data_IF_927160044607
#
_entry.id   IF_927160044607
#
_cell.length_a   1.000
_cell.length_b   1.000
_cell.length_c   1.000
_cell.angle_alpha   90.00
_cell.angle_beta   90.00
_cell.angle_gamma   90.00
#
_symmetry.space_group_name_H-M   'P 1'
#
loop_
_entity.id
_entity.type
_entity.pdbx_description
1 polymer ?
#
# COMPACT_ATOMS: atom_id res chain seq x y z
N UNK A 1 -20.82 10.35 -29.42
CA UNK A 1 -20.42 8.72 -30.47
C UNK A 1 -20.83 7.67 -30.47
N UNK A 2 -22.05 7.05 -30.08
CA UNK A 2 -22.63 5.90 -29.76
C UNK A 2 -21.96 4.94 -30.49
N UNK A 3 -21.16 4.18 -29.71
CA UNK A 3 -20.35 2.67 -29.39
C UNK A 3 -21.83 1.25 -29.59
N UNK A 4 -21.22 0.91 -31.07
CA UNK A 4 -22.10 -0.33 -31.08
C UNK A 4 -21.99 -1.27 -30.36
N UNK A 5 -22.48 -1.75 -29.29
CA UNK A 5 -22.06 -3.10 -28.39
C UNK A 5 -20.97 -3.23 -27.38
N UNK A 6 -21.31 -2.21 -26.50
CA UNK A 6 -20.93 -3.04 -25.10
C UNK A 6 -22.42 -2.76 -23.95
N UNK A 7 -22.01 -3.52 -23.19
CA UNK A 7 -23.01 -3.85 -21.94
C UNK A 7 -23.02 -2.28 -21.26
N UNK A 8 -24.64 -1.93 -21.20
CA UNK A 8 -24.75 -0.78 -20.88
C UNK A 8 -23.87 -0.38 -19.64
N UNK A 9 -23.32 0.51 -19.55
CA UNK A 9 -22.70 1.52 -18.25
C UNK A 9 -23.59 2.08 -17.78
N UNK A 10 -24.01 1.02 -16.18
CA UNK A 10 -25.03 2.02 -15.15
C UNK A 10 -24.26 2.98 -14.84
N UNK A 11 -25.51 3.75 -15.64
CA UNK A 11 -25.67 4.88 -15.13
C UNK A 11 -26.35 5.28 -13.79
N UNK A 12 -25.88 5.54 -13.03
CA UNK A 12 -26.22 6.10 -11.28
C UNK A 12 -26.55 7.49 -11.62
N UNK A 13 -27.87 7.53 -11.95
CA UNK A 13 -28.70 9.11 -12.47
C UNK A 13 -29.24 9.74 -10.92
N UNK A 14 -27.87 10.62 -10.36
CA UNK A 14 -28.31 11.03 -9.68
C UNK A 14 -29.74 11.93 -9.63
N UNK A 15 -30.58 11.92 -9.17
CA UNK A 15 -32.02 12.49 -9.81
C UNK A 15 -32.31 13.77 -8.75
N UNK A 16 -31.23 14.43 -7.65
CA UNK A 16 -31.01 15.47 -6.95
C UNK A 16 -29.30 15.97 -6.99
N UNK A 17 -29.62 16.47 -8.32
CA UNK A 17 -27.30 16.76 -8.00
C UNK A 17 -27.54 18.04 -7.10
N UNK A 18 -28.38 19.10 -7.36
CA UNK A 18 -28.48 20.64 -6.42
C UNK A 18 -28.67 20.15 -5.10
N UNK A 19 -29.31 19.10 -4.41
CA UNK A 19 -29.56 19.19 -3.33
C UNK A 19 -28.13 18.13 -2.79
N UNK A 20 -27.50 17.44 -3.43
CA UNK A 20 -26.45 17.14 -3.22
C UNK A 20 -25.68 18.02 -2.94
N UNK A 21 -25.26 19.20 -4.06
CA UNK A 21 -24.59 20.34 -3.88
C UNK A 21 -24.65 21.28 -2.49
N UNK A 22 -26.42 21.22 -2.10
CA UNK A 22 -26.87 22.14 -1.21
C UNK A 22 -25.86 21.24 0.12
N UNK A 23 -26.36 19.91 0.44
CA UNK A 23 -25.67 19.26 1.67
C UNK A 23 -24.51 18.80 1.89
N UNK A 24 -23.97 18.99 0.86
CA UNK A 24 -21.94 18.66 1.04
C UNK A 24 -21.19 19.77 0.79
N UNK A 25 -20.01 19.50 1.03
CA UNK A 25 -18.88 20.89 1.21
C UNK A 25 -18.68 20.77 -0.49
N UNK A 26 -19.20 21.40 -1.00
CA UNK A 26 -18.19 20.78 -2.22
C UNK A 26 -17.45 22.33 -3.18
N UNK A 27 -16.60 21.88 -3.87
CA UNK A 27 -15.23 22.97 -4.36
C UNK A 27 -15.62 22.73 -5.83
N UNK A 28 -16.09 24.37 -6.69
CA UNK A 28 -15.88 24.81 -7.73
C UNK A 28 -14.43 24.63 -8.29
N UNK A 29 -13.80 23.73 -9.37
CA UNK A 29 -12.72 23.38 -10.37
C UNK A 29 -13.43 24.39 -11.22
N UNK A 30 -12.26 25.16 -12.04
CA UNK A 30 -12.24 26.22 -13.39
C UNK A 30 -11.31 25.41 -14.35
N UNK A 31 -11.40 25.61 -15.54
CA UNK A 31 -10.71 25.20 -16.70
C UNK A 31 -9.28 25.55 -16.42
N UNK A 32 -8.63 24.52 -16.42
CA UNK A 32 -7.33 23.83 -16.24
C UNK A 32 -6.83 23.25 -14.98
N UNK A 33 -7.98 23.78 -14.17
CA UNK A 33 -7.68 22.81 -12.80
C UNK A 33 -7.20 21.51 -12.55
N UNK A 34 -6.24 20.83 -12.03
CA UNK A 34 -6.16 19.56 -11.72
C UNK A 34 -6.60 18.82 -10.83
N UNK A 35 -7.24 17.51 -10.71
CA UNK A 35 -7.94 16.61 -10.10
C UNK A 35 -7.32 15.27 -9.79
N UNK A 36 -7.79 14.53 -9.08
CA UNK A 36 -7.04 13.05 -8.84
C UNK A 36 -5.49 13.05 -8.35
N UNK A 37 -5.04 13.91 -8.51
CA UNK A 37 -3.96 13.74 -7.36
C UNK A 37 -3.59 13.28 -6.21
N UNK A 38 -4.67 13.36 -5.34
CA UNK A 38 -4.32 12.19 -4.08
C UNK A 38 -4.18 11.22 -4.55
N UNK A 39 -5.18 10.20 -4.88
CA UNK A 39 -5.61 8.77 -5.49
C UNK A 39 -4.26 8.47 -5.71
N UNK A 40 -3.93 9.49 -6.83
CA UNK A 40 -2.82 8.79 -8.09
C UNK A 40 -1.37 8.91 -7.26
N UNK A 41 -1.44 10.01 -6.39
CA UNK A 41 0.34 10.22 -5.61
C UNK A 41 0.13 9.16 -4.17
N UNK A 42 -1.08 9.39 -3.22
CA UNK A 42 -0.95 8.28 -2.37
C UNK A 42 -1.31 6.69 -2.67
N UNK A 43 -1.76 6.42 -3.77
CA UNK A 43 -2.16 4.94 -3.93
C UNK A 43 -3.76 4.55 -3.39
N UNK A 44 -4.53 5.64 -2.92
CA UNK A 44 -5.49 5.23 -2.26
C UNK A 44 -6.97 5.35 -3.12
N UNK A 45 -8.00 5.01 -3.10
CA UNK A 45 -9.26 4.86 -3.44
C UNK A 45 -9.55 6.52 -3.65
N UNK A 46 -10.21 6.82 -4.71
CA UNK A 46 -10.41 8.22 -5.32
C UNK A 46 -11.56 8.32 -3.68
N UNK A 47 -11.12 9.76 -3.20
CA UNK A 47 -11.38 10.56 -2.04
C UNK A 47 -12.61 11.76 -2.36
N UNK A 48 -12.91 11.67 -3.38
CA UNK A 48 -14.08 12.54 -4.10
C UNK A 48 -14.90 12.21 -5.68
N UNK A 49 -16.46 12.96 -5.55
CA UNK A 49 -16.94 12.52 -6.77
C UNK A 49 -16.82 13.87 -7.20
N UNK A 50 -16.82 13.65 -8.66
CA UNK A 50 -15.88 14.87 -9.20
C UNK A 50 -17.80 14.90 -10.20
N UNK A 51 -18.50 16.32 -10.61
CA UNK A 51 -19.37 16.40 -11.64
C UNK A 51 -19.01 17.26 -12.12
N UNK A 52 -19.75 17.13 -13.92
CA UNK A 52 -19.35 18.06 -14.66
C UNK A 52 -20.89 19.05 -14.56
N UNK A 53 -20.49 20.49 -14.28
CA UNK A 53 -21.24 21.57 -13.79
C UNK A 53 -22.13 21.99 -15.10
N UNK A 54 -21.51 22.24 -15.90
CA UNK A 54 -22.03 22.65 -17.72
C UNK A 54 -22.29 21.60 -18.73
N UNK A 55 -22.78 21.64 -19.63
CA UNK A 55 -22.66 20.72 -20.71
C UNK A 55 -21.66 21.30 -21.69
N UNK A 56 -21.03 20.29 -22.18
CA UNK A 56 -19.34 20.32 -22.88
C UNK A 56 -18.70 20.79 -21.99
N UNK A 57 -18.31 20.41 -20.19
CA UNK A 57 -16.72 20.33 -19.87
C UNK A 57 -16.34 19.22 -20.61
N UNK A 58 -15.04 19.46 -21.14
CA UNK A 58 -13.95 18.53 -21.84
C UNK A 58 -12.74 18.24 -20.31
N UNK A 59 -12.49 17.75 -20.77
CA UNK A 59 -11.75 16.91 -19.17
C UNK A 59 -10.43 16.30 -20.31
N UNK A 60 -9.40 16.68 -20.04
CA UNK A 60 -7.87 15.71 -20.28
C UNK A 60 -7.64 14.54 -19.03
N UNK A 61 -7.59 13.36 -19.47
CA UNK A 61 -7.35 12.86 -18.61
C UNK A 61 -6.14 11.99 -19.16
N UNK A 62 -5.13 12.32 -17.84
CA UNK A 62 -3.62 11.77 -17.61
C UNK A 62 -3.40 10.59 -17.27
N UNK A 63 -2.89 8.99 -17.78
CA UNK A 63 -2.89 7.84 -16.64
C UNK A 63 -1.32 8.35 -15.68
N UNK A 64 -2.02 7.99 -15.05
CA UNK A 64 -0.55 8.15 -12.94
C UNK A 64 1.00 7.90 -14.17
N UNK A 65 1.01 6.61 -14.79
CA UNK A 65 2.22 6.19 -15.41
C UNK A 65 2.66 7.13 -16.04
N UNK A 66 2.03 7.59 -17.07
CA UNK A 66 2.06 9.30 -18.05
C UNK A 66 2.66 11.07 -16.78
N UNK A 67 1.62 11.19 -16.41
CA UNK A 67 1.97 11.83 -15.16
C UNK A 67 3.14 11.99 -14.67
N UNK A 68 3.75 10.76 -14.08
CA UNK A 68 5.01 10.38 -13.00
C UNK A 68 6.12 10.67 -13.96
N UNK A 69 5.86 9.79 -15.62
CA UNK A 69 7.21 10.55 -16.33
C UNK A 69 7.65 11.89 -16.84
N UNK A 70 6.66 12.37 -16.90
CA UNK A 70 6.20 13.89 -17.02
C UNK A 70 6.76 14.73 -15.86
N UNK A 71 6.90 14.18 -14.94
CA UNK A 71 7.30 14.69 -13.67
C UNK A 71 8.66 14.43 -13.19
N UNK A 72 9.01 13.66 -13.88
CA UNK A 72 10.69 13.27 -13.72
C UNK A 72 11.47 14.08 -14.36
N UNK A 73 10.72 14.83 -15.78
CA UNK A 73 11.17 15.61 -17.13
C UNK A 73 11.30 17.15 -16.74
N UNK A 74 10.01 17.23 -15.91
CA UNK A 74 9.76 18.87 -15.86
C UNK A 74 9.56 18.87 -13.96
N UNK A 75 10.51 19.54 -13.91
CA UNK A 75 10.59 19.80 -12.31
C UNK A 75 9.45 20.98 -11.61
N UNK A 76 9.25 21.80 -12.57
CA UNK A 76 8.15 22.78 -12.21
C UNK A 76 6.81 22.39 -12.39
N UNK A 77 6.18 20.94 -13.53
CA UNK A 77 5.09 20.06 -13.24
C UNK A 77 5.39 19.75 -11.63
N UNK A 78 6.27 18.96 -11.41
CA UNK A 78 6.69 18.15 -9.99
C UNK A 78 5.94 19.22 -8.77
N UNK A 79 7.29 20.22 -9.21
CA UNK A 79 6.66 21.18 -7.93
C UNK A 79 5.27 21.66 -7.90
N UNK A 80 4.41 21.71 -8.89
CA UNK A 80 2.99 22.27 -8.72
C UNK A 80 1.95 21.44 -8.14
N UNK A 81 2.49 20.02 -8.86
CA UNK A 81 1.61 18.85 -8.67
C UNK A 81 1.70 18.78 -6.60
N UNK A 82 3.15 18.68 -6.18
CA UNK A 82 3.44 18.37 -5.11
C UNK A 82 2.67 19.85 -4.00
N UNK A 83 2.88 21.13 -4.34
CA UNK A 83 2.03 22.27 -3.73
C UNK A 83 0.30 21.72 -3.87
N UNK A 84 -0.03 21.64 -4.88
CA UNK A 84 -1.78 21.15 -4.97
C UNK A 84 -1.64 20.24 -4.06
N UNK A 85 -0.79 19.05 -3.85
CA UNK A 85 -1.07 17.89 -2.79
C UNK A 85 -0.88 18.54 -1.26
N UNK A 86 -0.06 19.19 -1.47
CA UNK A 86 0.09 20.12 0.09
C UNK A 86 -0.97 20.53 0.60
N UNK A 87 -2.06 21.27 -0.46
CA UNK A 87 -2.63 21.90 0.21
C UNK A 87 -4.06 21.25 0.16
N UNK A 88 -4.36 20.24 -0.36
CA UNK A 88 -5.46 19.59 -0.40
C UNK A 88 -5.90 18.03 0.40
N UNK A 89 -4.41 16.93 0.36
CA UNK A 89 -4.41 15.92 1.22
C UNK A 89 -3.60 15.82 2.40
N UNK A 90 -2.55 17.10 2.36
CA UNK A 90 -1.92 17.00 3.44
C UNK A 90 -2.04 17.21 4.87
N UNK A 91 -2.85 18.05 4.60
CA UNK A 91 -3.91 18.42 6.07
C UNK A 91 -4.44 17.05 6.73
N UNK A 92 -5.41 16.49 5.70
CA UNK A 92 -6.28 15.32 6.04
C UNK A 92 -5.20 14.09 5.95
N UNK A 93 -4.10 13.77 5.74
CA UNK A 93 -2.91 12.72 6.38
C UNK A 93 -2.50 12.95 7.31
N UNK A 94 -2.25 14.24 7.88
CA UNK A 94 -1.83 14.57 9.14
C UNK A 94 -3.12 14.48 10.29
N UNK A 95 -3.79 14.44 9.71
CA UNK A 95 -5.17 14.25 10.91
C UNK A 95 -5.11 12.57 11.49
N UNK A 96 -4.77 12.06 10.67
CA UNK A 96 -4.81 10.32 10.79
C UNK A 96 -3.43 10.58 11.89
N UNK A 97 -2.63 11.31 11.99
CA UNK A 97 -1.80 10.83 12.73
C UNK A 97 -1.87 11.46 14.64
N UNK A 98 -1.85 10.15 14.93
CA UNK A 98 -2.22 10.16 16.30
C UNK A 98 -2.57 11.42 16.95
N UNK A 99 -0.70 11.84 17.26
CA UNK A 99 -0.48 12.79 18.26
C UNK A 99 -1.45 14.56 17.52
N UNK A 100 -1.28 14.59 16.28
CA UNK A 100 -2.26 15.67 15.70
C UNK A 100 -3.46 15.74 15.81
N UNK A 101 -4.18 15.13 16.25
CA UNK A 101 -5.31 15.04 17.41
C UNK A 101 -5.70 16.16 18.44
N UNK A 102 -4.37 16.30 19.08
CA UNK A 102 -4.08 17.29 20.19
C UNK A 102 -3.76 18.97 19.52
N UNK A 103 -3.66 18.80 18.11
CA UNK A 103 -3.30 20.17 17.75
C UNK A 103 -4.69 21.07 17.32
N UNK A 104 -4.51 22.72 17.41
CA UNK A 104 -5.06 23.85 16.67
C UNK A 104 -5.56 23.78 15.15
N UNK A 105 -5.97 23.83 14.54
CA UNK A 105 -5.85 24.34 13.52
C UNK A 105 -4.87 25.33 12.52
N UNK A 106 -4.59 26.10 13.78
CA UNK A 106 -3.26 27.00 13.45
C UNK A 106 -2.25 26.17 13.15
N UNK A 107 -1.81 25.51 14.61
CA UNK A 107 -0.38 24.83 14.41
C UNK A 107 -0.95 23.60 13.46
N UNK A 108 -2.00 22.93 13.02
CA UNK A 108 -1.61 21.84 12.72
C UNK A 108 -1.35 22.49 10.61
N UNK A 109 -1.67 23.95 10.44
CA UNK A 109 -1.36 24.87 9.34
C UNK A 109 0.01 25.13 9.16
N UNK A 110 0.84 25.12 10.10
CA UNK A 110 2.19 25.87 10.58
C UNK A 110 2.99 23.87 10.28
N UNK A 111 2.38 23.18 11.16
CA UNK A 111 3.05 21.78 11.09
C UNK A 111 3.10 21.23 9.35
N UNK A 112 1.58 21.71 8.88
CA UNK A 112 1.69 20.88 7.09
C UNK A 112 2.60 22.05 6.41
N UNK A 113 2.57 23.54 6.67
CA UNK A 113 3.87 24.14 5.73
C UNK A 113 5.17 24.00 6.40
N UNK A 114 5.30 23.40 6.63
CA UNK A 114 7.11 22.75 7.51
C UNK A 114 7.27 21.24 7.10
N UNK A 115 6.04 20.65 6.34
CA UNK A 115 6.55 19.32 6.31
C UNK A 115 7.01 19.13 5.06
N UNK A 116 8.05 18.10 4.47
CA UNK A 116 8.83 18.17 3.73
C UNK A 116 8.29 16.91 2.85
N UNK A 117 8.10 16.73 1.72
CA UNK A 117 8.29 15.61 1.57
C UNK A 117 9.38 14.99 0.73
N UNK A 118 9.94 13.62 0.61
CA UNK A 118 10.82 13.02 0.49
C UNK A 118 10.53 11.40 -0.37
N UNK A 119 11.40 11.10 -1.50
CA UNK A 119 10.91 9.92 -1.98
C UNK A 119 12.26 9.32 -2.18
N UNK A 120 12.08 7.88 -1.69
CA UNK A 120 13.20 6.96 -1.57
C UNK A 120 13.04 5.66 -2.60
N UNK A 121 14.02 5.02 -2.62
CA UNK A 121 13.98 3.96 -3.93
C UNK A 121 13.41 3.99 -5.47
N UNK A 122 13.80 3.24 -6.26
CA UNK A 122 13.38 3.27 -7.60
C UNK A 122 11.84 2.51 -8.15
N UNK A 123 11.66 3.48 -8.82
CA UNK A 123 10.06 3.04 -8.90
C UNK A 123 10.07 1.93 -10.37
N UNK A 124 11.22 1.58 -10.90
CA UNK A 124 11.31 0.23 -11.50
C UNK A 124 11.76 -0.53 -10.55
N UNK A 125 11.77 -0.44 -9.83
CA UNK A 125 11.71 -1.91 -8.99
C UNK A 125 11.15 -3.29 -9.58
N UNK A 126 10.46 -3.09 -9.90
CA UNK A 126 9.77 -4.63 -10.46
C UNK A 126 10.73 -5.69 -11.67
N UNK A 127 11.70 -4.69 -12.44
CA UNK A 127 12.47 -5.00 -12.80
C UNK A 127 13.88 -5.82 -12.08
N UNK A 128 14.19 -4.75 -11.35
CA UNK A 128 15.79 -5.09 -10.66
C UNK A 128 15.10 -6.58 -9.66
N UNK A 129 13.72 -6.44 -9.07
CA UNK A 129 13.69 -7.42 -8.74
C UNK A 129 13.00 -8.78 -9.20
N UNK A 130 13.01 -8.56 -10.42
CA UNK A 130 12.80 -10.35 -10.97
C UNK A 130 14.25 -10.33 -11.33
N UNK A 131 15.65 -9.32 -11.87
CA UNK A 131 16.52 -10.08 -11.84
C UNK A 131 17.59 -10.57 -10.51
N UNK A 132 16.97 -10.10 -9.52
CA UNK A 132 17.51 -10.70 -8.43
C UNK A 132 16.81 -12.02 -8.22
N UNK A 133 15.83 -12.10 -8.71
CA UNK A 133 15.19 -13.46 -8.40
C UNK A 133 15.88 -14.23 -9.08
N UNK A 134 16.25 -14.15 -10.48
CA UNK A 134 16.90 -14.96 -11.30
C UNK A 134 18.41 -15.56 -10.86
N UNK A 135 19.10 -14.32 -10.09
CA UNK A 135 20.49 -14.16 -10.41
C UNK A 135 20.94 -14.77 -9.01
N UNK A 136 20.11 -14.71 -8.17
CA UNK A 136 20.04 -14.96 -6.82
C UNK A 136 21.10 -14.06 -5.93
N UNK A 137 21.25 -12.53 -6.71
CA UNK A 137 22.06 -11.89 -5.93
C UNK A 137 22.06 -11.53 -4.80
N UNK A 138 22.12 -10.80 -3.75
CA UNK A 138 22.19 -10.19 -2.45
C UNK A 138 21.10 -8.81 -3.02
N UNK A 139 19.97 -9.10 -2.31
CA UNK A 139 19.34 -7.15 -2.57
C UNK A 139 19.89 -6.19 -2.39
N UNK A 140 19.53 -5.09 -3.27
CA UNK A 140 19.96 -3.71 -3.55
C UNK A 140 20.11 -3.43 -1.86
N UNK A 141 21.50 -2.48 -1.60
CA UNK A 141 21.48 -1.97 -0.48
C UNK A 141 20.54 -1.02 -0.31
N UNK A 142 19.65 -0.66 0.58
CA UNK A 142 18.49 -0.07 1.07
C UNK A 142 19.32 1.32 1.22
N UNK A 143 17.93 2.43 1.34
CA UNK A 143 18.52 3.56 1.19
C UNK A 143 18.48 4.07 2.99
N UNK A 144 19.24 4.78 3.35
CA UNK A 144 19.07 5.06 4.42
C UNK A 144 19.00 6.09 5.08
N UNK A 145 17.42 6.41 5.68
CA UNK A 145 16.56 7.42 5.95
C UNK A 145 17.55 8.40 7.53
N UNK A 146 17.17 7.74 8.42
CA UNK A 146 18.29 7.96 9.41
C UNK A 146 18.87 7.06 10.29
N UNK A 147 20.02 7.34 10.74
CA UNK A 147 21.16 6.50 11.19
C UNK A 147 20.66 6.37 12.69
N UNK A 148 21.37 5.48 13.39
CA UNK A 148 21.49 5.17 14.82
C UNK A 148 22.50 6.11 15.58
N UNK A 149 22.50 6.82 16.14
CA UNK A 149 23.80 7.20 16.75
C UNK A 149 23.81 8.99 16.62
N UNK A 150 22.95 9.22 15.26
CA UNK A 150 22.63 10.41 15.08
C UNK A 150 21.34 11.42 15.89
N UNK A 151 21.92 12.38 15.93
CA UNK A 151 20.65 13.52 16.54
C UNK A 151 19.54 13.75 15.78
N UNK A 152 18.49 13.30 16.68
CA UNK A 152 16.70 13.38 16.01
C UNK A 152 16.63 14.50 15.63
N UNK A 153 17.05 15.02 14.43
CA UNK A 153 16.63 16.26 13.52
C UNK A 153 14.97 15.99 12.89
N UNK A 154 14.33 15.19 13.05
CA UNK A 154 13.15 15.58 12.26
C UNK A 154 11.95 13.93 12.76
N UNK A 155 10.98 14.42 12.59
CA UNK A 155 9.91 12.91 12.98
C UNK A 155 9.61 12.34 11.40
N UNK A 156 10.36 11.21 11.26
CA UNK A 156 9.75 10.67 10.07
C UNK A 156 8.46 10.04 9.99
N UNK A 157 7.77 9.99 8.86
CA UNK A 157 6.15 9.50 9.00
C UNK A 157 6.12 8.69 7.69
N UNK A 158 5.95 7.23 7.34
CA UNK A 158 5.86 6.11 6.43
C UNK A 158 4.71 7.16 5.83
N UNK A 159 4.41 7.38 4.13
CA UNK A 159 3.39 7.68 3.66
C UNK A 159 2.55 6.42 2.93
N UNK A 160 3.35 6.52 2.14
CA UNK A 160 3.26 4.89 1.12
C UNK A 160 4.84 4.32 0.96
N UNK A 161 4.35 2.83 1.05
CA UNK A 161 5.79 2.02 1.25
C UNK A 161 5.98 1.30 2.07
N UNK A 162 6.86 0.92 2.66
CA UNK A 162 7.68 0.38 3.90
C UNK A 162 9.08 0.61 4.40
N UNK A 163 9.55 0.89 5.60
CA UNK A 163 10.75 1.22 6.13
C UNK A 163 10.57 0.16 7.07
N UNK A 164 12.29 -0.07 7.10
CA UNK A 164 12.63 -1.07 8.53
C UNK A 164 13.87 -0.29 9.44
N UNK A 165 13.22 -0.66 10.48
CA UNK A 165 14.34 -0.45 11.37
C UNK A 165 14.73 -1.19 11.90
N UNK A 166 16.10 -1.04 11.57
CA UNK A 166 17.34 -1.74 12.13
C UNK A 166 18.05 -1.90 13.56
N UNK A 167 18.73 -2.08 13.89
CA UNK A 167 20.19 -1.73 15.16
C UNK A 167 21.38 -2.74 14.41
N UNK A 168 22.23 -1.95 14.49
CA UNK A 168 23.75 -2.26 14.71
C UNK A 168 23.82 -3.81 15.36
N UNK A 169 24.54 -4.61 14.63
CA UNK A 169 24.69 -6.18 15.40
C UNK A 169 25.73 -6.57 14.60
N UNK A 170 27.56 -6.42 15.41
CA UNK A 170 28.29 -6.53 14.71
C UNK A 170 28.92 -5.79 13.78
N UNK A 171 28.99 -7.00 12.51
CA UNK A 171 29.24 -6.45 11.36
C UNK A 171 27.97 -6.03 10.54
N UNK A 172 26.86 -6.64 11.04
CA UNK A 172 25.93 -6.16 9.87
C UNK A 172 24.78 -5.73 10.83
N UNK A 173 23.23 -5.85 10.30
CA UNK A 173 22.10 -5.03 10.86
C UNK A 173 21.43 -5.96 11.17
N UNK A 174 20.37 -6.27 12.51
CA UNK A 174 19.52 -6.94 13.13
C UNK A 174 18.04 -6.07 12.60
N UNK A 175 17.15 -6.52 11.91
CA UNK A 175 15.50 -5.91 11.99
C UNK A 175 15.01 -6.41 13.15
N UNK A 176 14.56 -5.03 13.55
CA UNK A 176 13.70 -5.13 14.99
C UNK A 176 12.33 -4.78 14.94
N UNK A 177 11.93 -3.43 13.47
CA UNK A 177 10.60 -3.66 13.23
C UNK A 177 10.16 -3.36 11.85
N UNK A 178 9.06 -3.09 11.04
CA UNK A 178 8.89 -2.72 10.13
C UNK A 178 7.68 -1.37 9.97
N UNK A 179 8.17 -0.47 9.60
CA UNK A 179 7.07 0.80 9.37
C UNK A 179 6.54 0.77 7.86
N UNK A 180 4.80 1.13 8.39
CA UNK A 180 4.34 0.93 7.43
C UNK A 180 3.04 2.26 6.92
N UNK A 181 2.58 2.34 6.00
CA UNK A 181 1.14 3.79 6.10
C UNK A 181 1.10 4.42 7.36
N UNK A 182 1.13 5.65 8.10
CA UNK A 182 0.94 6.25 9.11
C UNK A 182 1.65 5.96 10.43
N UNK A 183 2.55 5.34 9.90
CA UNK A 183 3.60 4.98 10.91
C UNK A 183 4.48 5.97 11.42
N UNK A 184 4.94 6.29 12.48
CA UNK A 184 6.35 7.53 13.05
C UNK A 184 7.75 7.12 13.62
N UNK A 185 8.58 7.68 12.88
CA UNK A 185 9.90 7.40 13.29
C UNK A 185 10.91 8.27 13.83
N UNK A 186 11.64 8.32 14.85
CA UNK A 186 12.00 9.23 15.87
C UNK A 186 11.47 10.03 17.06
N UNK A 187 10.13 10.05 17.07
CA UNK A 187 9.00 10.31 17.73
C UNK A 187 9.46 10.81 19.33
N UNK A 188 9.61 9.85 19.92
CA UNK A 188 9.80 8.79 20.93
C UNK A 188 11.72 10.22 21.75
N UNK A 189 12.39 10.03 20.38
CA UNK A 189 13.86 10.47 20.74
C UNK A 189 13.74 12.05 21.42
N UNK A 190 13.04 12.56 20.18
CA UNK A 190 12.41 14.52 20.71
C UNK A 190 11.52 14.35 21.62
N UNK A 191 10.61 13.78 22.37
CA UNK A 191 9.69 14.02 22.91
C UNK A 191 10.90 13.60 24.31
N UNK A 192 11.84 12.98 24.56
CA UNK A 192 12.46 12.55 25.47
C UNK A 192 13.61 13.69 25.44
N UNK A 193 14.10 14.52 24.10
CA UNK A 193 15.03 15.27 24.13
C UNK A 193 13.90 16.56 24.85
N UNK A 194 13.17 16.97 24.81
CA UNK A 194 12.63 18.47 24.82
C UNK A 194 11.96 18.44 26.44
N UNK A 195 11.93 17.30 27.10
CA UNK A 195 11.90 16.97 28.43
C UNK A 195 12.94 17.08 29.09
N UNK A 196 13.75 16.74 28.92
CA UNK A 196 15.67 16.78 29.38
C UNK A 196 16.30 17.31 28.85
N UNK A 197 16.61 18.51 28.37
CA UNK A 197 17.51 19.43 27.44
C UNK A 197 19.27 18.90 27.56
N UNK A 198 19.34 18.81 29.05
CA UNK A 198 20.49 18.15 29.74
C UNK A 198 20.88 16.71 29.82
N UNK A 199 19.99 15.80 29.28
CA UNK A 199 20.31 14.42 28.79
C UNK A 199 19.81 14.36 27.70
N UNK A 200 20.25 14.17 26.40
CA UNK A 200 19.68 14.29 25.04
C UNK A 200 20.31 13.00 24.84
N UNK A 201 18.92 12.24 24.24
CA UNK A 201 19.53 10.92 23.60
C UNK A 201 19.74 11.32 21.96
N UNK A 202 20.41 10.47 21.49
CA UNK A 202 20.58 10.16 20.26
C UNK A 202 19.31 9.16 19.54
N UNK A 203 19.54 8.83 18.05
CA UNK A 203 18.29 8.02 17.67
C UNK A 203 19.08 6.64 18.12
N UNK A 204 18.56 6.00 18.22
CA UNK A 204 18.88 4.65 18.99
C UNK A 204 18.30 3.17 17.63
N UNK A 205 17.84 3.37 16.69
CA UNK A 205 18.02 2.39 15.42
C UNK A 205 18.01 3.29 14.22
N UNK A 206 18.47 2.20 13.46
CA UNK A 206 18.80 2.86 11.77
C UNK A 206 17.24 2.63 11.09
N UNK A 207 16.88 3.76 10.24
CA UNK A 207 15.97 3.91 9.43
C UNK A 207 16.20 3.30 8.03
N UNK A 208 15.90 2.42 7.70
CA UNK A 208 16.02 2.15 5.97
C UNK A 208 15.08 2.08 5.12
N UNK A 209 14.43 2.23 3.92
CA UNK A 209 13.28 2.58 3.11
C UNK A 209 13.75 0.88 2.04
N UNK A 210 12.45 0.96 2.00
CA UNK A 210 12.42 -0.88 1.52
C UNK A 210 11.48 -0.68 -0.18
N UNK A 211 12.31 -0.79 -0.93
CA UNK A 211 11.91 -0.29 -2.78
C UNK A 211 11.28 1.23 -2.70
N UNK A 212 10.15 1.71 -2.95
CA UNK A 212 9.63 2.57 -3.60
C UNK A 212 8.71 3.36 -2.43
N UNK A 213 9.16 4.06 -1.97
CA UNK A 213 8.72 5.04 -0.86
C UNK A 213 8.43 6.23 -0.05
N UNK A 214 7.18 7.04 -0.02
CA UNK A 214 7.44 7.66 0.14
C UNK A 214 7.20 8.23 1.94
N UNK A 215 7.78 9.91 2.21
CA UNK A 215 7.88 9.49 3.88
C UNK A 215 7.10 10.88 3.72
N UNK A 216 7.40 11.45 4.89
CA UNK A 216 6.86 13.39 5.60
C UNK A 216 7.76 13.19 6.22
N UNK A 217 8.55 14.53 6.26
CA UNK A 217 9.73 14.72 7.32
C UNK A 217 9.21 16.09 7.66
N UNK A 218 9.00 15.88 9.61
CA UNK A 218 9.14 16.85 10.02
C UNK A 218 10.07 17.79 11.15
N UNK A 219 10.75 18.76 10.80
CA UNK A 219 11.75 19.12 11.54
C UNK A 219 11.55 19.14 12.90
N UNK A 220 12.45 18.61 13.69
CA UNK A 220 12.06 18.87 15.26
C UNK A 220 11.79 19.52 16.14
N UNK A 221 12.35 21.34 15.43
CA UNK A 221 11.95 22.33 15.76
C UNK A 221 10.40 22.74 15.83
N UNK A 222 9.74 22.09 14.94
CA UNK A 222 8.41 22.35 14.45
C UNK A 222 7.75 21.32 14.93
N UNK A 223 8.00 20.72 15.62
CA UNK A 223 7.45 19.07 16.95
C UNK A 223 7.56 19.60 18.24
N UNK A 224 8.94 20.32 18.56
CA UNK A 224 9.15 20.60 20.12
C UNK A 224 8.20 21.98 20.24
N UNK A 225 7.86 22.99 19.20
CA UNK A 225 7.12 24.43 19.57
C UNK A 225 5.44 24.04 19.14
N UNK A 226 5.00 23.37 18.25
CA UNK A 226 3.68 23.24 18.54
C UNK A 226 2.95 21.91 18.33
N UNK A 227 4.21 20.91 18.80
CA UNK A 227 3.44 19.48 19.03
C UNK A 227 3.05 19.29 20.22
N UNK A 228 4.56 19.11 20.80
CA UNK A 228 4.90 18.66 22.30
C UNK A 228 4.04 18.98 23.23
N UNK A 229 4.05 20.62 23.66
CA UNK A 229 3.65 21.83 23.89
C UNK A 229 1.84 21.30 24.36
N UNK A 230 1.13 20.52 23.07
CA UNK A 230 -0.53 20.67 22.73
C UNK A 230 -0.55 19.00 23.09
N UNK A 231 0.34 18.07 23.61
CA UNK A 231 -0.01 16.66 23.99
C UNK A 231 0.17 16.67 25.53
N UNK A 232 -0.97 16.30 26.23
CA UNK A 232 -1.16 16.06 27.58
C UNK A 232 -0.12 15.38 27.56
N UNK A 233 0.62 15.58 29.25
CA UNK A 233 1.61 14.68 29.57
C UNK A 233 1.63 13.10 30.23
N UNK A 234 0.29 12.60 30.12
CA UNK A 234 -0.11 11.55 30.29
C UNK A 234 -0.15 10.43 29.16
N UNK A 235 -0.22 11.37 27.85
CA UNK A 235 0.09 10.87 26.76
C UNK A 235 1.35 10.89 25.94
N UNK A 236 2.02 11.71 26.53
CA UNK A 236 3.77 11.61 25.78
C UNK A 236 4.55 10.39 26.44
N UNK A 237 5.44 9.84 25.06
CA UNK A 237 6.44 8.62 25.40
C UNK A 237 6.43 8.05 26.24
N UNK A 238 6.97 7.43 26.79
CA UNK A 238 7.43 6.95 28.15
C UNK A 238 9.24 7.77 27.96
N UNK A 239 9.67 8.36 29.27
CA UNK A 239 10.88 8.72 29.59
C UNK A 239 11.77 7.35 28.45
N UNK A 240 13.03 7.96 27.87
CA UNK A 240 13.97 6.93 27.16
C UNK A 240 14.88 6.47 28.35
N UNK A 241 14.69 5.20 28.93
CA UNK A 241 15.69 4.97 30.37
C UNK A 241 17.01 4.89 29.52
N UNK A 242 18.01 5.30 30.03
CA UNK A 242 20.03 4.74 29.84
C UNK A 242 19.72 3.63 30.00
N UNK A 243 19.95 2.53 29.43
CA UNK A 243 20.51 1.48 29.91
C UNK A 243 22.10 1.45 29.31
N UNK A 244 22.94 1.72 30.94
CA UNK A 244 24.48 1.31 30.67
C UNK A 244 24.53 -0.86 30.66
N UNK A 245 24.69 -0.36 28.94
CA UNK A 245 25.23 -1.80 28.37
C UNK A 245 23.99 -2.39 27.46
N UNK A 246 23.77 -2.87 26.78
CA UNK A 246 22.70 -3.71 25.26
C UNK A 246 22.07 -4.52 26.01
N UNK A 247 20.18 -3.14 26.15
CA UNK A 247 19.09 -4.20 26.17
C UNK A 247 18.89 -4.91 25.18
N UNK A 248 18.89 -5.79 24.71
CA UNK A 248 18.10 -6.61 23.93
C UNK A 248 16.19 -5.92 23.98
N UNK A 249 15.61 -5.44 23.09
CA UNK A 249 14.56 -5.05 23.09
C UNK A 249 13.11 -6.17 23.56
N UNK A 250 14.19 -7.25 23.96
CA UNK A 250 13.51 -8.85 24.07
C UNK A 250 13.43 -9.19 25.19
N UNK A 251 14.24 -8.34 26.33
CA UNK A 251 14.18 -8.94 27.48
C UNK A 251 13.21 -8.22 28.60
N UNK A 252 11.92 -8.86 28.20
CA UNK A 252 10.80 -8.24 29.45
C UNK A 252 11.57 -9.36 30.47
N UNK A 253 11.37 -8.51 32.18
CA UNK A 253 11.59 -9.32 32.96
C UNK A 253 10.49 -10.16 33.77
N UNK A 254 10.74 -11.50 33.57
CA UNK A 254 9.96 -12.52 33.69
C UNK A 254 9.51 -12.18 35.36
N UNK A 255 8.12 -11.64 35.71
CA UNK A 255 7.59 -11.73 36.79
C UNK A 255 6.99 -10.45 37.52
N UNK A 256 6.77 -9.31 36.60
CA UNK A 256 5.76 -8.08 37.15
C UNK A 256 4.97 -8.03 36.05
N UNK A 257 3.61 -8.09 36.66
CA UNK A 257 2.57 -7.41 35.53
C UNK A 257 2.15 -6.29 35.48
N UNK A 258 2.67 -5.11 34.54
CA UNK A 258 2.60 -4.00 34.81
C UNK A 258 1.39 -3.67 34.18
N UNK A 259 0.71 -2.56 34.76
CA UNK A 259 -0.67 -2.17 35.16
C UNK A 259 -0.97 -1.99 33.32
N UNK A 260 -1.99 -2.51 32.65
CA UNK A 260 -2.50 -2.20 31.41
C UNK A 260 -2.10 -1.16 31.06
N UNK A 261 -1.68 -0.31 30.24
CA UNK A 261 -1.48 1.02 29.71
C UNK A 261 -3.17 1.52 29.50
N UNK A 262 -3.35 2.59 29.70
CA UNK A 262 -4.65 2.83 29.33
C UNK A 262 -4.59 3.12 27.76
N UNK A 263 -4.31 3.12 27.16
CA UNK A 263 -5.15 3.26 25.56
C UNK A 263 -3.86 3.25 24.42
N UNK A 264 -3.39 3.21 23.14
CA UNK A 264 -2.30 3.14 22.59
C UNK A 264 -1.52 4.07 22.80
N UNK A 265 0.19 3.81 23.58
CA UNK A 265 1.06 5.13 23.12
C UNK A 265 1.36 6.07 22.18
N UNK A 266 1.28 7.43 22.26
CA UNK A 266 1.31 7.88 21.01
C UNK A 266 2.75 8.38 20.67
N UNK A 267 2.89 7.38 19.50
CA UNK A 267 4.65 7.53 18.57
C UNK A 267 5.62 5.88 18.79
N UNK A 268 4.93 4.91 19.50
CA UNK A 268 4.65 3.47 19.30
C UNK A 268 5.25 2.84 18.32
N UNK A 269 6.94 2.68 17.42
CA UNK A 269 7.22 1.95 16.43
C UNK A 269 7.07 0.40 17.51
N UNK A 270 5.81 0.19 18.14
CA UNK A 270 5.74 -1.16 18.46
C UNK A 270 5.45 -2.00 17.17
N UNK A 271 6.73 -2.88 16.94
CA UNK A 271 6.63 -4.48 16.39
C UNK A 271 4.99 -4.53 16.82
N UNK A 272 4.15 -5.01 16.19
CA UNK A 272 3.24 -5.86 16.32
C UNK A 272 3.78 -7.05 17.45
N UNK A 273 3.73 -7.37 18.81
CA UNK A 273 4.71 -8.45 19.10
C UNK A 273 3.61 -9.76 18.62
N UNK A 274 2.54 -9.85 17.85
CA UNK A 274 1.99 -10.95 17.84
C UNK A 274 2.85 -11.42 16.23
N UNK A 275 2.94 -11.10 15.55
CA UNK A 275 3.76 -11.13 13.85
C UNK A 275 5.27 -11.35 14.61
N UNK A 276 5.50 -12.92 14.02
CA UNK A 276 6.99 -13.41 14.45
C UNK A 276 8.18 -12.47 13.16
N UNK A 277 9.12 -12.28 13.15
CA UNK A 277 10.31 -11.35 12.36
C UNK A 277 10.46 -12.07 11.67
N UNK A 278 10.14 -13.16 11.37
CA UNK A 278 10.98 -14.11 10.10
C UNK A 278 10.19 -14.41 8.85
N UNK A 279 8.31 -14.33 9.44
CA UNK A 279 7.48 -14.10 8.61
C UNK A 279 7.10 -12.40 8.19
N UNK A 280 7.40 -11.82 8.80
CA UNK A 280 7.77 -10.54 8.15
C UNK A 280 8.81 -10.37 7.31
N UNK A 281 10.15 -10.56 8.01
CA UNK A 281 11.28 -10.94 6.57
C UNK A 281 10.84 -11.42 5.38
N UNK A 282 10.41 -13.10 5.68
CA UNK A 282 9.64 -13.37 4.23
C UNK A 282 8.71 -13.07 3.14
N UNK A 283 7.87 -12.00 4.35
CA UNK A 283 6.79 -11.04 3.31
C UNK A 283 7.01 -9.80 2.55
N UNK A 284 8.08 -9.26 3.18
CA UNK A 284 9.47 -8.49 2.88
C UNK A 284 10.02 -8.62 1.72
N UNK A 285 10.93 -9.99 1.89
CA UNK A 285 12.51 -10.23 0.45
C UNK A 285 11.21 -10.67 -0.34
N UNK A 286 10.05 -11.10 -0.30
CA UNK A 286 9.06 -11.34 -1.57
C UNK A 286 8.46 -10.46 -2.17
N UNK A 287 8.56 -8.90 -1.49
CA UNK A 287 7.60 -7.87 -2.21
C UNK A 287 6.12 -8.09 -1.70
N UNK A 288 5.57 -8.63 -0.94
CA UNK A 288 4.21 -9.32 -1.37
C UNK A 288 3.44 -8.19 -0.24
N UNK A 289 4.48 -7.43 0.44
CA UNK A 289 3.26 -6.04 1.18
C UNK A 289 2.99 -4.84 -0.35
N UNK A 290 3.56 -5.09 -1.19
CA UNK A 290 2.85 -4.68 -2.46
C UNK A 290 1.51 -4.81 -2.54
N UNK A 291 0.72 -6.49 -2.04
CA UNK A 291 -0.40 -6.47 -2.07
C UNK A 291 -1.35 -6.09 -1.71
N UNK A 292 -2.81 -5.86 -1.60
CA UNK A 292 -4.04 -4.91 -1.14
C UNK A 292 -5.00 -6.78 -0.74
N UNK A 293 -4.73 -7.48 -1.61
CA UNK A 293 -6.05 -8.71 -1.46
C UNK A 293 -4.78 -10.03 -1.35
N UNK A 294 -3.45 -10.13 -0.78
CA UNK A 294 -3.06 -11.33 -1.41
C UNK A 294 -3.54 -12.88 -0.38
N UNK A 295 -3.60 -14.11 -1.23
CA UNK A 295 -4.07 -15.13 -0.71
C UNK A 295 -3.05 -15.69 0.00
N UNK A 296 -3.63 -16.06 1.22
CA UNK A 296 -2.74 -16.96 2.01
C UNK A 296 -3.54 -18.11 1.99
N UNK A 297 -2.45 -19.19 2.61
CA UNK A 297 -3.48 -20.84 2.71
C UNK A 297 -2.23 -20.66 3.92
N UNK A 298 -3.13 -20.90 5.26
CA UNK A 298 -2.73 -21.85 5.95
C UNK A 298 -2.52 -23.49 5.50
N UNK A 299 -1.44 -24.13 5.74
CA UNK A 299 -1.26 -25.49 5.52
C UNK A 299 -1.27 -26.51 6.31
N UNK A 300 -1.52 -26.00 7.43
CA UNK A 300 -2.05 -26.87 8.79
C UNK A 300 -3.31 -27.43 8.84
N UNK A 301 -4.61 -26.17 8.27
CA UNK A 301 -5.64 -26.45 8.12
C UNK A 301 -6.45 -27.14 6.67
N UNK A 302 -4.87 -26.73 5.66
CA UNK A 302 -5.35 -27.33 4.19
C UNK A 302 -5.23 -28.54 3.94
N UNK A 303 -6.67 -29.52 3.67
CA UNK A 303 -6.16 -30.65 3.11
C UNK A 303 -5.71 -31.02 1.61
N UNK A 304 -6.03 -30.18 0.96
CA UNK A 304 -5.54 -30.23 -0.48
C UNK A 304 -6.56 -30.39 -1.22
N UNK A 305 -7.56 -30.52 -1.20
CA UNK A 305 -8.95 -30.97 -1.18
C UNK A 305 -9.49 -30.12 -2.76
N UNK A 306 -8.48 -29.16 -3.03
CA UNK A 306 -8.85 -28.56 -4.33
C UNK A 306 -10.67 -27.90 -4.51
N UNK A 307 -10.92 -27.70 -3.43
CA UNK A 307 -12.41 -27.08 -3.85
C UNK A 307 -12.38 -25.46 -4.07
N UNK A 308 -11.55 -24.91 -3.30
CA UNK A 308 -11.26 -23.64 -3.96
C UNK A 308 -10.92 -23.62 -4.99
N UNK A 309 -9.40 -24.22 -5.92
CA UNK A 309 -9.67 -24.14 -7.50
C UNK A 309 -10.99 -24.29 -8.25
N UNK A 310 -12.06 -25.77 -8.06
CA UNK A 310 -12.74 -26.22 -8.35
C UNK A 310 -13.77 -24.91 -8.63
N UNK A 311 -14.39 -24.34 -7.49
CA UNK A 311 -15.16 -22.92 -7.36
C UNK A 311 -14.66 -21.78 -8.08
N UNK A 312 -13.15 -21.67 -7.93
CA UNK A 312 -12.54 -20.30 -9.06
C UNK A 312 -13.09 -20.88 -10.55
N UNK A 313 -12.91 -22.46 -11.18
CA UNK A 313 -13.22 -22.60 -12.52
C UNK A 313 -14.36 -22.82 -12.89
N UNK A 314 -15.19 -23.12 -11.76
CA UNK A 314 -16.76 -22.70 -12.20
C UNK A 314 -17.45 -21.69 -12.10
N UNK A 315 -16.97 -20.32 -11.39
CA UNK A 315 -17.52 -19.21 -11.77
C UNK A 315 -16.55 -18.61 -12.85
N UNK A 316 -15.39 -19.06 -13.75
CA UNK A 316 -14.79 -18.26 -14.83
C UNK A 316 -14.43 -18.95 -15.75
N UNK A 317 -15.74 -19.79 -16.42
CA UNK A 317 -15.50 -20.61 -17.44
C UNK A 317 -14.71 -22.10 -17.70
N UNK A 318 -14.90 -22.70 -16.61
CA UNK A 318 -13.91 -23.61 -15.96
C UNK A 318 -12.36 -23.64 -15.94
N UNK A 319 -11.84 -22.38 -16.46
CA UNK A 319 -10.17 -21.51 -16.40
C UNK A 319 -10.18 -20.97 -14.61
N UNK A 320 -9.30 -21.84 -13.94
CA UNK A 320 -9.20 -21.09 -12.66
C UNK A 320 -8.40 -20.05 -13.06
N UNK A 321 -9.02 -18.36 -11.99
CA UNK A 321 -7.61 -17.68 -12.14
C UNK A 321 -6.66 -17.76 -10.78
N UNK A 322 -6.72 -18.61 -9.91
CA UNK A 322 -5.41 -18.67 -8.92
C UNK A 322 -4.39 -20.56 -9.30
N UNK A 323 -3.62 -20.46 -8.58
CA UNK A 323 -2.91 -21.33 -8.35
C UNK A 323 -2.63 -21.80 -7.12
N UNK A 324 -3.29 -22.81 -6.80
CA UNK A 324 -2.46 -23.58 -5.13
C UNK A 324 -1.57 -23.82 -5.02
N UNK A 325 -0.26 -22.70 -5.36
CA UNK A 325 1.15 -22.98 -5.79
C UNK A 325 1.88 -21.96 -5.26
N UNK A 326 2.74 -21.98 -4.41
CA UNK A 326 3.79 -20.68 -4.10
C UNK A 326 4.32 -20.49 -3.26
N UNK A 327 5.13 -19.24 -2.96
CA UNK A 327 6.24 -19.49 -1.92
C UNK A 327 5.60 -20.02 -0.18
N UNK A 328 6.46 -20.57 0.29
CA UNK A 328 6.05 -20.88 1.73
C UNK A 328 7.23 -20.41 2.34
N UNK A 329 6.55 -19.71 3.96
CA UNK A 329 7.04 -19.84 4.83
C UNK A 329 6.52 -20.70 6.31
N UNK A 330 7.53 -21.15 6.65
CA UNK A 330 6.43 -22.28 7.65
C UNK A 330 5.17 -23.27 7.02
N UNK A 331 3.79 -23.34 8.17
CA UNK A 331 2.80 -23.07 7.17
C UNK A 331 1.79 -22.29 6.67
N UNK A 332 2.40 -21.33 5.86
CA UNK A 332 1.73 -20.27 5.45
C UNK A 332 2.59 -20.18 4.38
N UNK A 333 1.33 -20.53 2.64
CA UNK A 333 1.55 -20.53 1.52
C UNK A 333 0.81 -19.03 1.08
N UNK A 334 2.09 -18.50 0.88
CA UNK A 334 1.35 -17.07 -0.44
C UNK A 334 1.07 -17.75 -1.63
N UNK A 335 -0.47 -18.19 -2.33
CA UNK A 335 -0.64 -18.83 -3.60
C UNK A 335 -0.92 -17.81 -4.42
N UNK A 336 -0.50 -18.29 -5.73
CA UNK A 336 -0.63 -17.47 -7.15
C UNK A 336 -1.27 -17.26 -7.14
N UNK A 337 -1.63 -15.89 -7.12
CA UNK A 337 -3.16 -15.13 -7.45
C UNK A 337 -3.03 -13.41 -7.40
N UNK A 338 -3.79 -12.99 -7.99
CA UNK A 338 -3.57 -11.64 -8.46
C UNK A 338 -3.58 -10.90 -6.81
N UNK A 339 -2.73 -10.68 -6.24
CA UNK A 339 -2.57 -9.43 -5.23
C UNK A 339 -3.45 -8.10 -4.90
N UNK A 340 -3.40 -7.80 -6.16
CA UNK A 340 -4.20 -6.60 -6.47
C UNK A 340 -3.54 -5.28 -6.06
N UNK A 341 -2.32 -5.03 -6.28
CA UNK A 341 -1.23 -4.67 -5.91
C UNK A 341 -1.69 -2.72 -5.63
N UNK A 342 -0.71 -2.66 -4.64
CA UNK A 342 -0.85 -0.92 -4.55
C UNK A 342 -0.30 -0.12 -5.61
N UNK A 343 1.01 -0.71 -6.24
CA UNK A 343 2.22 -0.49 -7.60
C UNK A 343 1.49 -1.58 -8.15
N UNK A 344 0.48 -1.53 -8.94
CA UNK A 344 0.15 -2.47 -10.31
C UNK A 344 1.07 -2.27 -11.47
N UNK A 345 2.38 -2.70 -11.41
CA UNK A 345 3.27 -2.56 -12.52
C UNK A 345 2.65 -3.30 -13.98
N UNK A 346 2.25 -4.44 -13.62
CA UNK A 346 1.03 -5.11 -14.94
C UNK A 346 0.58 -3.73 -15.49
N UNK A 347 -0.01 -3.13 -14.99
CA UNK A 347 -0.82 -1.90 -15.85
C UNK A 347 0.07 -1.20 -16.75
N UNK A 348 1.60 -1.19 -16.51
CA UNK A 348 2.46 -0.35 -17.00
C UNK A 348 2.69 -0.70 -18.67
N UNK A 349 2.73 0.21 -19.93
CA UNK A 349 2.66 -0.42 -21.11
C UNK A 349 1.72 -1.50 -21.57
N UNK A 350 0.20 -1.29 -20.78
CA UNK A 350 -0.93 -2.11 -21.97
C UNK A 350 -1.33 -0.76 -22.82
N UNK A 351 -1.49 -0.83 -24.12
CA UNK A 351 -1.23 -0.31 -24.96
C UNK A 351 -2.63 0.33 -24.87
N UNK A 352 -3.67 -0.85 -24.64
CA UNK A 352 -5.18 -0.87 -24.70
C UNK A 352 -5.80 -0.13 -23.91
N UNK A 353 -5.27 0.34 -22.55
CA UNK A 353 -5.81 0.43 -20.79
C UNK A 353 -6.67 -0.77 -20.55
N UNK A 354 -7.06 -2.29 -21.50
CA UNK A 354 -7.14 -3.30 -21.00
C UNK A 354 -7.37 -4.04 -19.67
N UNK A 355 -6.20 -3.71 -19.30
CA UNK A 355 -5.81 -3.84 -17.26
C UNK A 355 -5.80 -2.40 -17.05
N UNK A 356 -6.30 -2.32 -16.33
CA UNK A 356 -7.29 -1.02 -15.25
C UNK A 356 -7.18 -1.33 -13.96
N UNK A 357 -7.34 0.10 -13.26
CA UNK A 357 -8.24 -0.77 -12.25
C UNK A 357 -9.92 0.15 -11.91
N UNK A 358 -10.90 -1.15 -11.25
CA UNK A 358 -12.35 -1.00 -11.22
C UNK A 358 -12.05 0.52 -10.23
N UNK A 359 -13.10 1.42 -10.94
CA UNK A 359 -13.69 2.50 -10.61
C UNK A 359 -14.41 2.49 -9.13
N UNK A 360 -14.99 1.18 -9.00
CA UNK A 360 -16.05 1.52 -7.57
C UNK A 360 -15.21 0.62 -6.28
N UNK A 361 -14.16 -0.54 -6.79
CA UNK A 361 -13.21 -1.12 -5.52
C UNK A 361 -12.07 -1.12 -5.41
N UNK A 362 -11.49 -0.42 -6.62
CA UNK A 362 -10.06 -0.04 -6.83
C UNK A 362 -9.23 -1.30 -7.41
N UNK A 363 -10.02 -2.67 -7.20
CA UNK A 363 -9.34 -3.77 -8.03
C UNK A 363 -8.78 -3.73 -9.46
N UNK A 364 -7.68 -4.37 -9.03
CA UNK A 364 -6.89 -4.68 -10.61
C UNK A 364 -7.89 -5.73 -11.53
N UNK A 365 -7.87 -4.60 -12.86
CA UNK A 365 -9.32 -5.89 -13.69
C UNK A 365 -8.53 -5.67 -15.09
N UNK A 366 -8.96 -6.69 -15.98
CA UNK A 366 -8.45 -6.86 -17.16
C UNK A 366 -10.29 -6.87 -18.19
N UNK A 367 -10.21 -6.65 -18.69
CA UNK A 367 -11.38 -6.10 -19.74
C UNK A 367 -10.91 -6.95 -20.65
N UNK A 368 -11.62 -8.02 -21.03
CA UNK A 368 -10.95 -9.24 -22.53
C UNK A 368 -11.53 -8.19 -23.23
N UNK A 369 -12.66 -7.41 -23.79
CA UNK A 369 -13.27 -7.65 -25.00
C UNK A 369 -12.33 -5.90 -25.74
N UNK A 370 -11.25 -5.28 -24.48
CA UNK A 370 -10.40 -4.38 -25.17
C UNK A 370 -9.11 -5.41 -25.30
N UNK A 371 -8.83 -6.14 -24.31
CA UNK A 371 -7.50 -7.19 -24.56
C UNK A 371 -6.65 -7.80 -25.87
N UNK A 372 -5.85 -7.43 -26.11
CA UNK A 372 -5.38 -7.62 -27.57
C UNK A 372 -4.69 -8.79 -27.77
N UNK A 373 -4.15 -9.27 -26.07
CA UNK A 373 -3.33 -10.58 -25.96
C UNK A 373 -1.78 -10.56 -26.30
N UNK A 374 -1.14 -9.30 -25.97
CA UNK A 374 0.09 -8.52 -26.26
C UNK A 374 1.10 -9.33 -24.95
N UNK A 375 1.13 -9.73 -24.19
CA UNK A 375 1.47 -10.35 -23.12
C UNK A 375 2.31 -9.56 -22.14
N UNK A 376 2.54 -8.33 -22.76
CA UNK A 376 2.76 -6.51 -21.11
C UNK A 376 2.78 -7.33 -19.93
N UNK A 377 1.10 -7.26 -19.96
CA UNK A 377 0.88 -7.64 -18.41
C UNK A 377 1.44 -8.37 -17.84
N UNK A 378 1.71 -9.66 -18.53
CA UNK A 378 2.33 -10.94 -17.95
C UNK A 378 3.49 -10.56 -17.58
N UNK A 379 4.14 -10.33 -18.78
CA UNK A 379 5.91 -10.24 -18.72
C UNK A 379 6.36 -8.78 -17.65
N UNK A 380 5.05 -8.13 -17.12
CA UNK A 380 5.37 -7.10 -16.23
C UNK A 380 5.05 -7.48 -15.23
N UNK A 381 4.05 -8.74 -14.27
CA UNK A 381 3.52 -9.03 -13.31
C UNK A 381 5.32 -9.67 -12.41
N UNK A 382 5.82 -9.23 -11.38
CA UNK A 382 6.53 -9.59 -10.56
C UNK A 382 6.13 -10.74 -10.32
N UNK A 383 5.47 -11.23 -9.78
CA UNK A 383 4.64 -12.57 -9.23
C UNK A 383 3.87 -13.74 -10.01
N UNK A 384 3.54 -13.24 -11.41
CA UNK A 384 3.53 -14.26 -12.17
C UNK A 384 2.28 -14.56 -12.17
N UNK A 385 1.26 -13.71 -11.74
CA UNK A 385 0.25 -13.62 -11.44
C UNK A 385 -0.54 -13.68 -12.22
N UNK A 386 -0.63 -13.48 -14.00
CA UNK A 386 -1.00 -12.98 -14.96
C UNK A 386 -0.85 -14.08 -15.81
N UNK A 387 -1.64 -14.76 -16.37
CA UNK A 387 -1.33 -15.36 -17.48
C UNK A 387 -2.39 -15.53 -18.75
N UNK A 388 -1.64 -16.14 -20.21
CA UNK A 388 -2.34 -15.79 -21.26
C UNK A 388 -3.32 -17.23 -21.29
N UNK A 389 -4.52 -17.05 -22.18
CA UNK A 389 -5.46 -18.16 -22.09
C UNK A 389 -6.37 -18.07 -23.35
N UNK A 390 -6.13 -19.33 -24.02
CA UNK A 390 -6.78 -19.18 -25.18
C UNK A 390 -8.36 -18.82 -25.35
N UNK A 391 -8.81 -18.09 -25.87
CA UNK A 391 -10.13 -17.55 -25.65
C UNK A 391 -11.13 -18.24 -26.37
N UNK A 392 -12.39 -18.89 -26.11
CA UNK A 392 -13.48 -19.84 -26.78
C UNK A 392 -14.98 -18.86 -27.16
N UNK A 393 -15.39 -19.46 -27.92
CA UNK A 393 -16.79 -18.98 -28.26
C UNK A 393 -18.06 -19.68 -27.11
N UNK A 394 -19.07 -19.19 -27.55
CA UNK A 394 -20.21 -19.48 -26.85
C UNK A 394 -20.16 -21.32 -27.10
N UNK A 395 -19.65 -22.26 -28.02
CA UNK A 395 -19.91 -23.29 -28.09
C UNK A 395 -18.64 -24.20 -27.28
N UNK A 396 -17.58 -23.67 -26.94
CA UNK A 396 -16.49 -23.98 -26.57
C UNK A 396 -14.96 -24.21 -27.67
N UNK A 397 -15.51 -23.73 -28.34
CA UNK A 397 -14.30 -23.60 -29.75
C UNK A 397 -13.37 -22.85 -29.65
N UNK A 398 -11.75 -23.06 -29.75
CA UNK A 398 -11.04 -21.90 -29.90
C UNK A 398 -11.29 -21.26 -30.94
N UNK A 399 -11.36 -19.60 -30.45
CA UNK A 399 -11.34 -18.41 -31.62
C UNK A 399 -9.86 -18.38 -31.72
N UNK A 400 -9.46 -18.45 -33.54
CA UNK A 400 -8.31 -18.35 -34.11
C UNK A 400 -8.41 -16.79 -34.61
N UNK A 401 -6.88 -16.54 -34.71
CA UNK A 401 -6.61 -15.22 -35.84
C UNK A 401 -6.40 -15.65 -37.31
N UNK A 402 -6.62 -14.94 -37.94
CA UNK A 402 -6.30 -15.38 -39.56
C UNK A 402 -5.45 -16.04 -40.20
N UNK A 403 -4.37 -16.47 -39.43
CA UNK A 403 -3.07 -16.95 -38.95
C UNK A 403 -3.50 -18.75 -38.45
N UNK A 404 -4.98 -18.80 -38.31
CA UNK A 404 -5.15 -20.22 -37.54
C UNK A 404 -4.48 -20.60 -35.97
N UNK A 405 -3.89 -18.95 -35.44
CA UNK A 405 -3.53 -19.32 -33.85
C UNK A 405 -4.08 -18.78 -33.13
N UNK A 406 -4.35 -19.94 -32.33
CA UNK A 406 -5.50 -18.77 -30.62
C UNK A 406 -4.88 -18.41 -30.62
N UNK A 407 -6.62 -17.24 -30.70
CA UNK A 407 -6.66 -15.71 -29.84
C UNK A 407 -6.19 -15.85 -28.29
N UNK A 408 -5.28 -15.67 -28.10
CA UNK A 408 -4.76 -15.30 -26.21
C UNK A 408 -4.98 -13.90 -25.95
N UNK A 409 -5.70 -14.56 -24.41
CA UNK A 409 -5.77 -12.92 -23.63
C UNK A 409 -5.60 -13.45 -22.07
N UNK A 410 -5.39 -11.79 -21.14
CA UNK A 410 -4.81 -12.29 -20.40
C UNK A 410 -5.85 -12.18 -18.95
N UNK A 411 -5.85 -13.36 -18.22
CA UNK A 411 -6.47 -13.89 -17.41
C UNK A 411 -5.65 -13.12 -16.43
N UNK A 412 -6.50 -13.42 -15.10
CA UNK A 412 -5.75 -13.22 -13.44
C UNK A 412 -7.02 -13.38 -12.60
N UNK A 413 -6.67 -13.43 -11.39
CA UNK A 413 -7.78 -13.25 -10.19
C UNK A 413 -8.36 -11.57 -10.31
N UNK A 414 -9.75 -11.76 -9.88
CA UNK A 414 -10.63 -10.41 -9.85
C UNK A 414 -11.45 -10.08 -9.10
N UNK A 415 -11.19 -11.29 -8.06
CA UNK A 415 -11.86 -11.23 -6.73
C UNK A 415 -13.55 -11.74 -6.89
N UNK A 416 -14.06 -11.99 -7.84
CA UNK A 416 -15.14 -12.49 -8.00
C UNK A 416 -16.28 -11.12 -8.33
N UNK A 417 -15.47 -10.14 -8.33
CA UNK A 417 -16.54 -8.56 -9.08
C UNK A 417 -17.88 -8.77 -8.85
N UNK A 418 -18.34 -9.27 -9.68
CA UNK A 418 -19.27 -9.89 -10.68
C UNK A 418 -20.58 -10.71 -9.95
N UNK A 419 -19.96 -11.14 -8.65
CA UNK A 419 -20.41 -12.17 -7.71
C UNK A 419 -20.86 -11.80 -6.76
N UNK A 420 -22.29 -11.52 -6.03
CA UNK A 420 -22.67 -11.49 -4.80
C UNK A 420 -22.03 -12.30 -3.41
N UNK A 421 -21.01 -12.07 -2.71
CA UNK A 421 -20.92 -13.08 -1.38
C UNK A 421 -19.11 -12.68 -1.22
N UNK A 422 -18.62 -12.55 -2.58
CA UNK A 422 -17.46 -12.11 -2.25
C UNK A 422 -16.61 -13.51 -3.03
N UNK A 423 -15.31 -13.87 -2.93
CA UNK A 423 -14.44 -14.59 -3.76
C UNK A 423 -15.01 -15.87 -3.33
N UNK A 424 -15.18 -16.61 -4.46
CA UNK A 424 -15.76 -17.95 -4.10
C UNK A 424 -15.06 -19.28 -3.91
N UNK A 425 -13.76 -18.48 -4.11
CA UNK A 425 -12.84 -19.69 -3.34
C UNK A 425 -12.35 -19.72 -2.07
N UNK A 426 -12.75 -18.47 -1.48
CA UNK A 426 -12.84 -18.69 0.37
C UNK A 426 -14.24 -18.84 0.92
N UNK A 427 -15.10 -19.23 0.08
CA UNK A 427 -16.55 -19.42 0.13
C UNK A 427 -16.40 -20.74 0.37
N UNK A 428 -15.63 -21.48 -0.47
CA UNK A 428 -15.89 -23.19 -0.72
C UNK A 428 -14.54 -23.61 -0.08
N UNK A 429 -13.86 -22.89 1.13
CA UNK A 429 -12.87 -24.09 1.60
C UNK A 429 -13.84 -24.39 3.11
N UNK A 430 -14.09 -25.57 2.94
CA UNK A 430 -14.61 -25.94 3.79
C UNK A 430 -14.06 -25.96 5.68
N UNK A 431 -12.39 -25.47 5.44
CA UNK A 431 -11.56 -25.80 6.45
C UNK A 431 -11.21 -24.64 6.78
N UNK A 432 -11.71 -23.26 6.11
CA UNK A 432 -11.35 -22.03 6.08
C UNK A 432 -9.55 -21.63 6.20
N UNK A 433 -9.28 -22.79 5.50
CA UNK A 433 -7.60 -22.59 5.27
C UNK A 433 -7.04 -21.63 4.63
N UNK A 434 -7.94 -21.08 3.87
CA UNK A 434 -7.61 -19.70 2.54
C UNK A 434 -8.37 -17.98 3.09
N UNK A 435 -7.92 -17.72 2.97
CA UNK A 435 -7.96 -15.47 3.01
C UNK A 435 -7.52 -15.11 2.58
N UNK A 436 -8.09 -13.84 1.76
CA UNK A 436 -7.87 -12.83 1.02
C UNK A 436 -7.02 -11.93 2.06
N UNK A 437 -5.72 -11.25 2.06
CA UNK A 437 -5.26 -10.36 3.35
C UNK A 437 -4.97 -8.94 2.70
N UNK A 438 -5.08 -8.24 3.27
CA UNK A 438 -4.30 -6.80 3.00
C UNK A 438 -3.53 -6.83 3.97
N UNK A 439 -1.52 -7.27 2.96
CA UNK A 439 -0.31 -7.17 3.52
C UNK A 439 0.09 -5.85 3.70
N UNK A 440 -0.63 -4.80 3.60
CA UNK A 440 -0.72 -3.28 4.13
C UNK A 440 -1.18 -2.94 5.54
N UNK A 441 -2.22 -3.82 6.01
CA UNK A 441 -2.87 -3.69 7.19
C UNK A 441 -2.45 -5.28 8.19
N UNK A 442 -1.71 -4.88 8.74
CA UNK A 442 -0.95 -6.02 9.92
C UNK A 442 -2.04 -6.70 10.82
N UNK A 443 -3.02 -5.96 11.05
CA UNK A 443 -4.37 -6.35 11.86
C UNK A 443 -4.59 -7.53 11.27
N UNK A 444 -5.46 -7.07 10.28
CA UNK A 444 -5.78 -8.70 9.21
C UNK A 444 -5.27 -9.71 9.45
N UNK A 445 -3.55 -9.83 9.49
CA UNK A 445 -2.58 -10.94 9.37
C UNK A 445 -2.48 -11.75 10.24
N UNK A 446 -2.52 -10.71 11.66
CA UNK A 446 -2.68 -11.13 13.00
C UNK A 446 -3.61 -12.23 13.60
N UNK A 447 -5.16 -11.30 13.15
CA UNK A 447 -6.55 -11.85 13.24
C UNK A 447 -6.43 -13.13 12.89
N UNK A 448 -5.72 -13.48 11.25
CA UNK A 448 -6.00 -14.55 10.48
C UNK A 448 -5.12 -15.61 11.16
N UNK A 449 -4.23 -15.22 11.77
CA UNK A 449 -3.05 -16.02 11.93
C UNK A 449 -3.39 -16.72 13.65
N UNK A 450 -4.44 -15.71 14.19
CA UNK A 450 -5.06 -16.60 15.36
C UNK A 450 -6.37 -17.70 15.41
N UNK A 451 -6.59 -17.82 14.41
CA UNK A 451 -7.19 -19.20 14.48
C UNK A 451 -6.55 -20.07 13.98
#
# INVERSE_FOLDING_TARGET
>A
TKSKGGKEAVHIVLQDIPGVLDKHKTVALESGAFFGEIAALSRIPRTATIFARDDGTELLEVRWQGLRDLMKFDPKLRAYIDKIYRERALSTALNEIPFMKFLSEEAKKKVAAATQFETYGDYEWSGKYKDLLKSGAPAAKEPVVAAEEDYPNSVVIVRTGFARVTQRYGDGHRTLNYLGAGQVYGFEEIAHNWRNPEHTVTLQYTLRVMGYTHILVIPAPIIEEFVLPAIPKDRLPPAIEEVEGTRSPFSAPAGKKAPAPAGPALGGSAANPRIRPNLMEFLTQNRFFNGTEAMLIDLDHCTRCDDCVRACAATHDNNPRFLRHGPIHENIMVAQACMHCTDPVCMIGCPTGAIHRDSFGGQVVVNPATCIGCTACANNCPYGNIRMVETRDDTGEILTAGDAKPILKATKCDLCIDQLGGPACERACPHDALKRINLNTLDELVDWLQH
#
